data_IF_257171876290
#
_entry.id   IF_257171876290
#
_cell.length_a   1.000
_cell.length_b   1.000
_cell.length_c   1.000
_cell.angle_alpha   90.00
_cell.angle_beta   90.00
_cell.angle_gamma   90.00
#
_symmetry.space_group_name_H-M   'P 1'
#
loop_
_entity.id
_entity.type
_entity.pdbx_description
1 polymer ?
#
# COMPACT_ATOMS: atom_id res chain seq x y z
N UNK A 1 -5.25 19.54 8.13
CA UNK A 1 -4.55 20.04 9.54
C UNK A 1 -4.33 18.29 10.16
N UNK A 2 -2.59 18.62 10.51
CA UNK A 2 -2.53 16.69 10.69
C UNK A 2 -2.98 16.36 12.38
N UNK A 3 -3.39 15.41 12.35
CA UNK A 3 -4.53 15.19 13.75
C UNK A 3 -3.65 14.07 14.47
N UNK A 4 -3.17 14.66 15.49
CA UNK A 4 -2.82 13.25 16.49
C UNK A 4 -3.21 12.59 17.18
N UNK A 5 -2.89 11.34 16.69
CA UNK A 5 -4.19 10.30 17.65
C UNK A 5 -3.43 9.70 19.19
N UNK A 6 -4.13 9.94 19.90
CA UNK A 6 -4.02 9.41 21.22
C UNK A 6 -3.75 7.41 21.21
N UNK A 7 -3.10 7.09 22.44
CA UNK A 7 -2.61 5.98 22.24
C UNK A 7 -3.79 5.14 22.60
N UNK A 8 -4.94 4.88 22.86
CA UNK A 8 -6.07 4.67 22.53
C UNK A 8 -7.19 4.31 21.55
N UNK A 9 -6.40 5.44 20.68
CA UNK A 9 -7.19 5.56 18.95
C UNK A 9 -6.34 4.39 18.27
N UNK A 10 -4.65 4.63 18.96
CA UNK A 10 -3.98 3.63 18.15
C UNK A 10 -3.94 2.18 18.55
N UNK A 11 -4.52 2.48 19.37
CA UNK A 11 -4.75 0.64 19.68
C UNK A 11 -5.79 -0.02 19.21
N UNK A 12 -6.78 0.93 18.81
CA UNK A 12 -8.43 0.68 17.98
C UNK A 12 -7.62 0.38 16.45
N UNK A 13 -7.20 1.46 15.75
CA UNK A 13 -5.99 1.03 14.76
C UNK A 13 -5.74 0.10 14.49
N UNK A 14 -5.00 -0.38 15.78
CA UNK A 14 -4.05 -1.53 15.61
C UNK A 14 -5.05 -3.18 15.38
N UNK A 15 -6.02 -3.13 15.84
CA UNK A 15 -7.55 -3.92 15.74
C UNK A 15 -7.56 -3.89 14.14
N UNK A 16 -7.99 -2.41 13.54
CA UNK A 16 -8.28 -2.52 11.65
C UNK A 16 -6.98 -2.91 10.84
N UNK A 17 -5.90 -2.51 11.36
CA UNK A 17 -4.45 -3.36 10.65
C UNK A 17 -4.65 -4.76 11.14
N UNK A 18 -4.55 -5.21 12.10
CA UNK A 18 -4.53 -6.44 12.23
C UNK A 18 -5.49 -7.42 11.38
N UNK A 19 -6.88 -7.00 11.24
CA UNK A 19 -7.43 -7.58 10.58
C UNK A 19 -7.48 -7.40 8.87
N UNK A 20 -6.69 -6.10 8.09
CA UNK A 20 -5.93 -5.90 7.35
C UNK A 20 -4.90 -6.99 6.59
N UNK A 21 -3.91 -7.10 7.87
CA UNK A 21 -2.56 -8.16 7.74
C UNK A 21 -3.18 -9.65 7.58
N UNK A 22 -4.29 -10.01 8.54
CA UNK A 22 -4.68 -11.60 8.87
C UNK A 22 -5.35 -11.77 7.27
N UNK A 23 -6.11 -10.57 6.78
CA UNK A 23 -6.60 -10.63 5.63
C UNK A 23 -6.04 -11.16 4.00
N UNK A 24 -4.84 -9.90 4.14
CA UNK A 24 -4.08 -10.09 2.84
C UNK A 24 -2.63 -11.43 2.91
N UNK A 25 -2.86 -12.28 4.53
CA UNK A 25 -2.28 -13.67 4.29
C UNK A 25 -3.31 -14.16 3.64
N UNK A 26 -4.43 -14.33 3.95
CA UNK A 26 -5.68 -14.79 3.84
C UNK A 26 -5.38 -14.88 2.34
N UNK A 27 -5.48 -13.69 1.47
CA UNK A 27 -5.52 -13.46 -0.14
C UNK A 27 -3.77 -14.33 -0.62
N UNK A 28 -3.11 -13.62 -0.10
CA UNK A 28 -1.50 -14.41 -0.26
C UNK A 28 -1.56 -16.05 -0.75
N UNK A 29 -2.33 -16.86 0.40
CA UNK A 29 -1.87 -18.23 0.04
C UNK A 29 -3.07 -18.69 -0.35
N UNK A 30 -4.14 -17.93 -1.13
CA UNK A 30 -5.11 -18.08 -2.60
C UNK A 30 -5.10 -18.13 -3.16
N UNK A 31 -3.68 -16.90 -3.85
CA UNK A 31 -3.46 -16.95 -4.86
C UNK A 31 -2.85 -17.47 -5.96
N UNK A 32 -2.97 -18.20 -7.02
CA UNK A 32 -2.33 -19.19 -7.85
C UNK A 32 -3.06 -19.02 -9.41
N UNK A 33 -2.48 -19.48 -10.15
CA UNK A 33 -2.87 -19.61 -11.82
C UNK A 33 -4.66 -19.89 -11.98
N UNK A 34 -5.33 -19.22 -12.51
CA UNK A 34 -6.89 -19.75 -13.09
C UNK A 34 -7.51 -18.92 -11.90
N UNK A 35 -7.10 -18.57 -10.37
CA UNK A 35 -8.22 -17.90 -10.01
C UNK A 35 -8.38 -16.54 -10.71
N UNK A 36 -9.72 -16.06 -10.47
CA UNK A 36 -10.46 -14.49 -10.98
C UNK A 36 -9.79 -13.66 -10.04
N UNK A 37 -9.56 -12.84 -10.26
CA UNK A 37 -9.42 -11.47 -9.28
C UNK A 37 -11.15 -11.03 -9.01
N UNK A 38 -12.00 -11.02 -9.36
CA UNK A 38 -13.13 -11.54 -8.69
C UNK A 38 -13.51 -12.06 -7.87
N UNK A 39 -12.91 -12.91 -7.67
CA UNK A 39 -12.78 -14.18 -6.38
C UNK A 39 -11.85 -14.16 -5.24
N UNK A 40 -10.73 -13.20 -5.47
CA UNK A 40 -10.17 -12.58 -4.37
C UNK A 40 -10.68 -11.45 -3.67
N UNK A 41 -11.75 -10.59 -4.78
CA UNK A 41 -11.62 -9.77 -4.01
C UNK A 41 -13.30 -10.12 -2.96
N UNK A 42 -14.15 -11.21 -3.23
CA UNK A 42 -15.07 -12.08 -3.07
C UNK A 42 -14.84 -12.65 -1.40
N UNK A 43 -13.51 -12.98 -1.63
CA UNK A 43 -12.98 -13.76 -0.22
C UNK A 43 -12.44 -12.37 0.81
N UNK A 44 -11.79 -11.38 -0.11
CA UNK A 44 -11.45 -10.05 1.38
C UNK A 44 -12.81 -9.85 1.96
N UNK A 45 -13.75 -9.81 0.70
CA UNK A 45 -15.05 -8.89 1.89
C UNK A 45 -15.44 -10.30 2.69
N UNK A 46 -15.44 -11.67 2.59
CA UNK A 46 -16.36 -12.00 3.18
C UNK A 46 -15.05 -11.98 4.24
N UNK A 47 -13.67 -12.29 4.60
CA UNK A 47 -12.24 -12.47 5.68
C UNK A 47 -12.81 -11.37 6.56
N UNK A 48 -12.84 -9.92 5.53
CA UNK A 48 -12.76 -8.50 6.59
C UNK A 48 -14.13 -8.90 7.85
N UNK A 49 -15.10 -8.96 6.79
CA UNK A 49 -16.57 -8.82 7.78
C UNK A 49 -16.49 -10.72 8.51
N UNK A 50 -15.67 -11.52 8.70
CA UNK A 50 -16.29 -12.42 9.79
C UNK A 50 -15.16 -12.19 10.43
N UNK A 51 -14.06 -11.31 10.73
CA UNK A 51 -13.31 -10.98 11.20
C UNK A 51 -14.07 -9.39 12.10
N UNK A 52 -15.23 -8.93 11.97
CA UNK A 52 -15.92 -8.16 12.58
C UNK A 52 -15.45 -6.37 11.77
N UNK A 53 -14.37 -6.52 10.61
CA UNK A 53 -14.54 -5.44 10.11
C UNK A 53 -15.43 -4.77 8.92
N UNK A 54 -15.54 -3.66 8.65
CA UNK A 54 -16.08 -3.33 7.34
C UNK A 54 -15.37 -2.92 6.21
N UNK A 55 -15.22 -3.65 5.19
CA UNK A 55 -14.54 -3.35 3.69
C UNK A 55 -14.22 -1.30 3.23
N UNK A 56 -13.32 -0.86 3.81
CA UNK A 56 -13.21 0.51 3.41
C UNK A 56 -13.14 1.06 2.26
N UNK A 57 -12.87 0.13 1.33
CA UNK A 57 -12.55 0.52 -0.25
C UNK A 57 -13.68 1.30 -1.12
N UNK A 58 -14.60 -0.44 -0.65
CA UNK A 58 -16.12 -0.60 -1.31
C UNK A 58 -17.23 0.36 -1.09
N UNK A 59 -17.29 1.54 -2.04
CA UNK A 59 -18.06 2.46 -2.23
C UNK A 59 -17.34 3.76 -2.04
N UNK A 60 -16.09 3.90 -1.44
CA UNK A 60 -15.43 5.10 -1.27
C UNK A 60 -15.10 5.85 -2.14
N UNK A 61 -15.61 6.84 -2.01
CA UNK A 61 -15.11 8.19 -3.90
C UNK A 61 -15.77 7.18 -5.27
N UNK A 62 -17.03 6.15 -4.86
CA UNK A 62 -17.46 5.54 -6.02
C UNK A 62 -16.42 4.34 -6.18
N UNK A 63 -15.62 3.81 -5.70
CA UNK A 63 -14.61 2.10 -6.12
C UNK A 63 -15.76 1.29 -5.97
N UNK A 64 -15.54 0.41 -6.79
CA UNK A 64 -16.79 -0.32 -6.62
C UNK A 64 -16.46 -1.63 -5.94
N UNK A 65 -15.51 -1.92 -5.55
CA UNK A 65 -15.12 -3.07 -4.79
C UNK A 65 -14.11 -2.81 -3.36
N UNK A 66 -13.52 -3.97 -2.89
CA UNK A 66 -13.69 -4.54 -1.51
C UNK A 66 -12.07 -4.62 -1.40
N UNK A 67 -11.49 -4.88 -2.77
CA UNK A 67 -9.88 -5.27 -2.64
C UNK A 67 -9.25 -4.45 -4.34
N UNK A 68 -8.63 -3.94 -4.25
CA UNK A 68 -7.53 -3.33 -5.48
C UNK A 68 -6.75 -4.75 -5.81
N UNK A 69 -6.84 -4.64 -7.36
CA UNK A 69 -5.91 -6.16 -7.53
C UNK A 69 -5.54 -5.52 -8.93
N UNK A 70 -3.96 -5.08 -8.82
CA UNK A 70 -3.57 -4.50 -10.21
C UNK A 70 -2.50 -5.60 -10.55
N UNK A 71 -2.66 -5.68 -11.80
CA UNK A 71 -1.82 -7.16 -12.01
C UNK A 71 -0.59 -6.32 -13.53
N UNK A 72 0.71 -6.58 -13.24
CA UNK A 72 1.86 -6.59 -13.66
C UNK A 72 2.52 -4.89 -13.85
N UNK A 73 1.64 -4.72 -15.26
CA UNK A 73 1.97 -3.09 -15.69
C UNK A 73 1.06 -2.11 -14.54
N UNK A 74 -0.17 -2.78 -13.97
CA UNK A 74 -1.24 -1.97 -13.04
C UNK A 74 -0.27 -1.48 -11.56
N UNK A 75 -0.45 -0.26 -11.85
CA UNK A 75 0.09 0.37 -10.20
C UNK A 75 -0.30 0.28 -8.90
N UNK A 76 -1.64 0.97 -9.18
CA UNK A 76 -2.54 0.88 -8.00
C UNK A 76 -3.76 0.75 -8.94
N UNK A 77 -5.14 0.82 -7.39
CA UNK A 77 -6.17 1.06 -7.80
C UNK A 77 -7.21 -0.29 -8.92
N UNK A 78 -6.36 -1.33 -9.56
CA UNK A 78 -7.03 -2.31 -10.56
C UNK A 78 -7.97 -2.77 -9.93
N UNK A 79 -9.39 -2.72 -10.77
CA UNK A 79 -10.84 -3.12 -10.37
C UNK A 79 -10.83 -4.77 -10.52
N UNK A 80 -11.67 -5.32 -9.71
CA UNK A 80 -11.28 -7.14 -10.02
C UNK A 80 -12.66 -7.20 -11.03
N UNK A 81 -12.06 -8.02 -11.52
CA UNK A 81 -12.79 -8.54 -13.05
C UNK A 81 -13.02 -10.09 -12.95
N UNK A 82 -13.28 -10.52 -13.82
CA UNK A 82 -13.02 -11.85 -14.71
C UNK A 82 -11.87 -12.49 -15.54
N UNK A 83 -10.78 -11.47 -15.41
CA UNK A 83 -9.20 -11.77 -15.70
C UNK A 83 -8.74 -12.71 -14.72
N UNK A 84 -8.42 -13.42 -15.33
CA UNK A 84 -7.66 -14.83 -14.88
C UNK A 84 -6.26 -14.92 -14.57
N UNK A 85 -5.66 -14.70 -13.43
CA UNK A 85 -4.11 -15.24 -12.54
C UNK A 85 -3.79 -16.11 -13.62
N UNK A 86 -2.12 -15.70 -13.98
CA UNK A 86 -1.31 -16.51 -14.84
C UNK A 86 -0.05 -16.84 -14.39
N UNK A 87 0.50 -18.03 -14.65
CA UNK A 87 1.66 -18.32 -14.26
C UNK A 87 2.50 -17.14 -14.96
N UNK A 88 3.95 -16.81 -14.28
CA UNK A 88 4.47 -15.22 -14.38
C UNK A 88 3.72 -13.84 -13.99
N UNK A 89 2.55 -14.13 -13.98
CA UNK A 89 2.32 -12.87 -13.51
C UNK A 89 2.76 -11.95 -11.78
N UNK A 90 3.11 -10.78 -11.70
CA UNK A 90 2.91 -9.88 -10.71
C UNK A 90 1.58 -10.15 -10.13
N UNK A 91 1.01 -9.53 -8.78
CA UNK A 91 -0.27 -9.42 -8.92
C UNK A 91 -0.48 -8.60 -6.85
N UNK A 92 -0.51 -7.23 -7.09
CA UNK A 92 -0.86 -6.28 -6.42
C UNK A 92 -1.78 -6.36 -5.36
N UNK A 93 -1.88 -6.78 -4.22
CA UNK A 93 -3.64 -6.61 -3.61
C UNK A 93 -3.31 -5.55 -2.18
N UNK A 94 -4.32 -4.78 -2.46
CA UNK A 94 -4.30 -3.50 -1.43
C UNK A 94 -5.13 -3.74 -1.29
N UNK A 95 -5.96 -3.81 0.45
CA UNK A 95 -7.32 -3.52 0.89
C UNK A 95 -7.01 -2.63 2.41
N UNK A 96 -8.12 -2.29 2.50
CA UNK A 96 -8.35 -1.70 3.99
C UNK A 96 -9.40 -1.82 4.55
N UNK A 97 -9.61 -1.74 5.60
CA UNK A 97 -10.59 -2.16 6.80
C UNK A 97 -10.81 -0.99 7.75
N UNK A 98 -12.20 -1.20 8.43
CA UNK A 98 -12.23 -0.15 9.15
C UNK A 98 -13.09 -0.77 10.46
N UNK A 99 -12.85 -0.73 11.67
CA UNK A 99 -13.04 -1.21 12.77
C UNK A 99 -13.45 -0.24 13.81
N UNK A 100 -14.41 -0.18 14.40
CA UNK A 100 -15.16 1.05 15.74
C UNK A 100 -14.27 2.58 15.30
N UNK A 101 -14.52 2.85 14.12
CA UNK A 101 -14.26 4.23 13.25
C UNK A 101 -13.07 4.51 12.44
N UNK A 102 -12.03 3.25 12.88
CA UNK A 102 -10.92 3.77 12.59
C UNK A 102 -10.59 2.88 11.21
N UNK A 103 -9.35 3.46 10.64
CA UNK A 103 -8.87 2.52 9.49
C UNK A 103 -7.59 1.85 9.41
N UNK A 104 -7.76 1.09 8.79
CA UNK A 104 -6.08 0.33 8.50
C UNK A 104 -6.01 -0.37 7.23
N UNK A 105 -4.37 0.31 6.37
CA UNK A 105 -4.57 -0.37 5.65
C UNK A 105 -3.22 -0.82 4.82
N UNK A 106 -3.10 -1.52 4.08
CA UNK A 106 -1.80 -2.17 3.96
C UNK A 106 -1.76 -2.64 2.25
N UNK A 107 -1.08 -2.96 1.54
CA UNK A 107 -0.62 -3.71 0.15
C UNK A 107 0.50 -4.53 -0.06
N UNK A 108 0.26 -5.41 -0.43
CA UNK A 108 1.73 -6.06 -1.41
C UNK A 108 1.62 -6.88 -2.23
N UNK A 109 2.93 -6.65 -3.11
CA UNK A 109 2.98 -7.02 -4.74
C UNK A 109 3.19 -9.10 -4.25
N UNK A 110 3.00 -9.58 -5.02
CA UNK A 110 3.27 -11.29 -5.08
C UNK A 110 3.37 -11.65 -6.14
N UNK A 111 4.31 -12.79 -6.74
CA UNK A 111 4.13 -13.46 -7.79
C UNK A 111 3.01 -14.35 -7.68
N UNK A 112 2.66 -14.64 -8.68
CA UNK A 112 1.76 -15.67 -9.43
C UNK A 112 2.65 -16.90 -10.26
N UNK A 113 2.95 -18.27 -9.01
CA UNK A 113 3.58 -18.82 -9.58
C UNK A 113 5.60 -18.85 -9.67
N UNK A 114 5.90 -19.47 -11.03
CA UNK A 114 7.65 -19.17 -10.94
C UNK A 114 7.15 -17.46 -12.12
N UNK A 115 7.98 -16.54 -11.29
CA UNK A 115 8.41 -15.32 -12.25
C UNK A 115 9.74 -14.85 -12.91
N UNK A 116 10.27 -14.25 -13.74
CA UNK A 116 11.29 -13.88 -14.21
C UNK A 116 12.36 -12.94 -12.94
N UNK A 117 13.15 -13.27 -13.23
CA UNK A 117 14.49 -13.10 -12.28
C UNK A 117 14.21 -11.38 -12.29
N UNK A 118 13.92 -9.99 -13.13
CA UNK A 118 13.78 -9.13 -13.34
C UNK A 118 12.61 -8.71 -12.12
N UNK A 119 11.37 -9.15 -12.76
CA UNK A 119 10.00 -9.38 -12.07
C UNK A 119 10.57 -9.59 -10.32
N UNK A 120 10.86 -10.49 -10.20
CA UNK A 120 11.56 -11.25 -8.25
C UNK A 120 12.31 -9.35 -7.92
N UNK A 121 13.15 -9.20 -8.71
CA UNK A 121 14.22 -7.92 -8.29
C UNK A 121 13.30 -6.71 -8.06
N UNK A 122 12.60 -6.47 -8.82
CA UNK A 122 11.63 -5.01 -8.32
C UNK A 122 10.73 -5.76 -7.16
N UNK A 123 10.20 -6.77 -6.50
CA UNK A 123 9.14 -7.22 -5.82
C UNK A 123 10.19 -7.19 -4.50
N UNK A 124 11.48 -7.54 -4.53
CA UNK A 124 12.31 -7.15 -3.62
C UNK A 124 12.43 -5.70 -3.18
N UNK A 125 13.01 -4.55 -4.57
CA UNK A 125 13.35 -3.62 -4.14
C UNK A 125 12.40 -3.15 -3.48
N UNK A 126 11.19 -2.84 -4.07
CA UNK A 126 9.91 -2.15 -3.44
C UNK A 126 10.02 -2.62 -2.50
N UNK A 127 9.64 -3.70 -1.89
CA UNK A 127 9.41 -3.85 -0.76
C UNK A 127 10.12 -3.49 0.56
N UNK A 128 11.96 -3.35 -0.05
CA UNK A 128 12.73 -2.84 0.86
C UNK A 128 12.99 -1.90 0.87
N UNK A 129 12.65 -0.66 -0.13
CA UNK A 129 12.16 0.72 -0.07
C UNK A 129 11.28 0.97 0.54
N UNK A 130 10.29 0.44 1.14
CA UNK A 130 9.26 0.61 2.11
C UNK A 130 9.79 0.38 3.31
N UNK A 131 10.41 -0.60 3.67
CA UNK A 131 11.15 -0.45 4.84
C UNK A 131 12.16 0.25 4.91
N UNK A 132 13.36 0.77 4.12
CA UNK A 132 14.27 2.04 3.95
C UNK A 132 13.50 3.29 4.47
N UNK A 133 12.02 3.24 4.08
CA UNK A 133 11.32 4.69 4.61
C UNK A 133 10.95 4.93 5.83
N UNK A 134 10.20 3.29 6.47
CA UNK A 134 9.86 3.31 7.34
C UNK A 134 11.10 3.50 8.76
N UNK A 135 12.03 2.71 8.46
CA UNK A 135 13.66 3.66 9.44
C UNK A 135 13.83 4.39 9.65
N UNK A 136 13.50 5.61 8.89
CA UNK A 136 13.26 6.99 8.68
C UNK A 136 12.67 7.23 9.91
N UNK A 137 10.85 6.50 9.93
CA UNK A 137 9.82 7.09 10.88
C UNK A 137 10.52 7.28 12.34
N UNK A 138 10.94 8.23 12.75
CA UNK A 138 11.45 9.28 14.08
C UNK A 138 10.93 10.34 14.47
N UNK A 139 10.82 10.44 15.86
CA UNK A 139 10.25 11.78 16.45
C UNK A 139 10.99 13.05 15.96
N UNK A 140 10.71 13.83 15.32
CA UNK A 140 12.02 15.09 15.10
C UNK A 140 12.38 15.26 13.97
N UNK A 141 12.35 13.85 13.06
CA UNK A 141 12.71 14.23 11.55
C UNK A 141 11.62 14.66 10.73
N UNK A 142 11.72 15.20 9.43
CA UNK A 142 10.91 15.43 8.52
C UNK A 142 10.13 14.37 8.09
N UNK A 143 8.91 14.58 7.66
CA UNK A 143 8.19 13.34 6.09
C UNK A 143 9.18 13.50 5.39
N UNK A 144 9.79 14.31 4.73
CA UNK A 144 10.52 14.04 3.12
C UNK A 144 11.85 13.03 3.75
N UNK A 145 12.14 13.02 5.28
CA UNK A 145 13.38 12.08 5.11
C UNK A 145 12.90 10.78 4.61
N UNK A 146 11.39 10.21 4.94
CA UNK A 146 11.33 8.62 4.31
C UNK A 146 10.71 8.85 3.45
N UNK A 147 10.41 9.60 2.54
CA UNK A 147 10.30 10.16 1.02
C UNK A 147 11.53 9.93 0.28
N UNK A 148 12.60 10.51 1.12
CA UNK A 148 13.72 10.60 0.58
C UNK A 148 14.39 9.00 0.22
N UNK A 149 14.57 8.45 1.17
CA UNK A 149 14.94 7.30 1.97
C UNK A 149 14.37 6.27 0.86
N UNK A 150 13.05 5.85 0.18
CA UNK A 150 12.21 5.72 -0.53
C UNK A 150 12.78 5.73 -1.74
N UNK A 151 12.76 7.09 -2.36
CA UNK A 151 13.31 6.92 -3.51
C UNK A 151 15.09 6.83 -3.90
N UNK A 152 15.54 7.12 -3.15
CA UNK A 152 17.34 6.92 -3.11
C UNK A 152 17.29 5.10 -2.86
N UNK A 153 16.99 4.56 -2.32
CA UNK A 153 16.82 3.40 -2.55
C UNK A 153 16.74 2.17 -3.76
N UNK A 154 15.41 2.73 -4.29
CA UNK A 154 14.94 2.11 -5.47
C UNK A 154 15.90 2.94 -6.62
N UNK A 155 15.88 4.49 -6.94
CA UNK A 155 16.41 4.70 -8.28
C UNK A 155 17.82 4.13 -7.99
N UNK A 156 18.78 3.71 -7.10
CA UNK A 156 20.23 3.53 -7.07
C UNK A 156 19.91 2.20 -7.80
N UNK A 157 19.16 1.43 -7.61
CA UNK A 157 18.83 0.12 -8.06
C UNK A 157 18.12 0.24 -9.67
N UNK A 158 18.08 1.55 -10.87
CA UNK A 158 18.08 1.37 -11.55
C UNK A 158 16.18 1.71 -11.63
N UNK A 159 15.44 1.38 -10.57
CA UNK A 159 14.16 1.35 -10.79
C UNK A 159 13.67 2.99 -10.69
N UNK A 160 12.06 3.15 -11.14
CA UNK A 160 11.85 4.92 -10.59
C UNK A 160 10.58 4.57 -9.49
N UNK A 161 10.48 5.79 -8.99
CA UNK A 161 9.18 5.70 -7.73
C UNK A 161 8.27 6.44 -8.25
N UNK A 162 7.00 6.26 -8.91
CA UNK A 162 5.72 7.06 -9.11
C UNK A 162 5.53 7.88 -8.17
N UNK A 163 5.13 9.29 -9.14
CA UNK A 163 5.18 10.83 -8.62
C UNK A 163 3.85 11.39 -8.32
N UNK A 164 2.85 10.50 -9.12
CA UNK A 164 1.34 10.96 -9.07
C UNK A 164 0.21 10.58 -7.96
N UNK A 165 0.67 9.13 -7.09
CA UNK A 165 0.52 8.45 -6.33
C UNK A 165 1.36 8.66 -4.90
N UNK A 166 0.75 8.90 -3.85
CA UNK A 166 1.30 9.21 -2.99
C UNK A 166 0.89 8.46 -1.79
N UNK A 167 1.28 8.13 -0.35
CA UNK A 167 0.77 8.40 0.83
C UNK A 167 0.18 8.84 1.53
N UNK A 168 -0.30 8.57 2.62
CA UNK A 168 -1.63 9.48 3.28
C UNK A 168 -1.45 9.42 5.09
N UNK A 169 -1.75 10.50 5.64
CA UNK A 169 -2.12 10.30 6.94
C UNK A 169 -3.06 9.00 6.67
N UNK A 170 -3.64 8.40 8.21
CA UNK A 170 -4.79 7.50 8.28
C UNK A 170 -5.35 7.78 9.38
N UNK A 171 -6.52 7.23 9.88
CA UNK A 171 -7.62 7.48 11.44
C UNK A 171 -8.52 7.27 11.32
N UNK A 172 -9.35 8.08 11.23
CA UNK A 172 -11.12 7.89 11.41
C UNK A 172 -11.26 8.59 9.96
N UNK A 173 -10.45 8.97 9.03
CA UNK A 173 -10.99 8.81 7.74
C UNK A 173 -9.93 8.07 6.79
N UNK A 174 -9.73 7.24 5.75
CA UNK A 174 -9.06 6.27 5.29
C UNK A 174 -8.03 7.08 4.64
N UNK A 175 -8.70 8.58 4.18
CA UNK A 175 -7.18 9.58 3.36
C UNK A 175 -6.89 10.70 4.95
N UNK A 176 -6.10 10.89 5.22
CA UNK A 176 -5.89 12.44 6.42
C UNK A 176 -4.57 12.92 5.83
N UNK A 177 -4.55 13.67 6.29
CA UNK A 177 -3.07 14.98 6.16
C UNK A 177 -2.00 14.39 6.92
N UNK A 178 -0.85 14.23 6.81
CA UNK A 178 0.10 14.95 5.56
C UNK A 178 -0.36 13.80 3.95
N UNK A 179 0.20 14.18 3.24
CA UNK A 179 0.57 13.59 2.17
C UNK A 179 1.75 12.94 2.27
N UNK A 180 2.44 11.82 1.84
CA UNK A 180 3.42 11.00 2.08
C UNK A 180 3.91 10.89 0.43
N UNK A 181 4.65 11.58 -0.14
CA UNK A 181 5.48 11.53 -0.93
C UNK A 181 5.96 10.63 -1.31
N UNK A 182 6.93 9.69 -2.36
CA UNK A 182 7.76 8.42 -2.16
C UNK A 182 9.16 9.46 -2.42
N UNK A 183 8.66 10.45 -2.87
CA UNK A 183 10.16 10.98 -3.45
C UNK A 183 10.24 12.20 -3.15
N UNK A 184 11.79 12.99 -3.47
CA UNK A 184 12.07 14.32 -2.92
C UNK A 184 12.74 14.80 -1.99
N UNK A 185 13.47 16.10 -2.04
CA UNK A 185 14.98 16.83 -0.98
C UNK A 185 14.82 15.83 0.51
N UNK A 186 15.66 15.70 1.45
CA UNK A 186 15.65 15.13 2.74
C UNK A 186 15.25 16.61 3.47
N UNK A 187 15.17 16.55 4.73
CA UNK A 187 14.96 17.67 5.65
C UNK A 187 13.51 18.70 5.13
N UNK A 188 12.31 18.04 4.71
CA UNK A 188 11.46 18.96 4.49
C UNK A 188 9.85 18.69 4.80
N UNK A 189 8.98 19.51 4.69
CA UNK A 189 7.55 19.03 5.51
C UNK A 189 7.49 19.10 6.77
N UNK A 190 6.28 18.76 7.13
CA UNK A 190 6.22 18.31 8.78
C UNK A 190 6.96 17.89 9.91
N UNK A 191 7.54 18.09 10.65
CA UNK A 191 8.20 17.29 11.05
C UNK A 191 6.78 16.15 12.02
N UNK A 192 7.81 15.00 11.88
CA UNK A 192 7.19 13.72 12.52
C UNK A 192 7.11 14.01 14.12
N UNK A 193 5.61 13.63 14.64
CA UNK A 193 5.74 13.37 15.95
C UNK A 193 4.92 12.45 16.51
N UNK A 194 5.34 11.87 17.69
CA UNK A 194 3.99 10.79 18.16
C UNK A 194 2.62 11.07 18.06
N UNK A 195 1.87 10.15 18.03
CA UNK A 195 0.75 10.38 17.61
C UNK A 195 0.29 10.22 15.84
N UNK A 196 1.07 10.91 15.23
CA UNK A 196 0.96 10.68 14.03
C UNK A 196 0.57 9.09 13.30
N UNK A 197 -0.29 9.00 12.56
CA UNK A 197 -0.54 7.86 11.74
C UNK A 197 -0.37 7.58 10.04
N UNK A 198 0.92 6.87 9.58
CA UNK A 198 0.62 6.94 7.95
C UNK A 198 0.59 5.62 7.43
N UNK A 199 0.32 5.80 5.97
CA UNK A 199 0.28 4.76 5.06
C UNK A 199 1.39 5.11 4.21
N UNK A 200 2.31 4.13 4.68
CA UNK A 200 3.51 4.45 3.22
C UNK A 200 3.50 3.40 2.67
N UNK A 201 3.64 3.43 1.25
CA UNK A 201 2.82 3.39 0.35
C UNK A 201 3.81 3.08 -1.19
N UNK A 202 5.61 3.32 -1.33
CA UNK A 202 6.19 3.26 -2.24
C UNK A 202 5.57 2.53 -3.57
N UNK A 203 5.16 2.98 -5.10
CA UNK A 203 4.72 1.99 -5.86
C UNK A 203 6.22 2.92 -6.69
N UNK A 204 6.96 1.75 -6.97
CA UNK A 204 8.04 1.44 -7.91
C UNK A 204 7.80 0.66 -9.63
N UNK A 205 8.29 1.28 -10.29
CA UNK A 205 8.49 1.09 -11.60
C UNK A 205 9.86 0.37 -12.42
N UNK A 206 9.56 -0.82 -13.47
CA UNK A 206 10.98 -1.06 -14.02
C UNK A 206 11.47 0.17 -14.87
N UNK A 207 10.39 0.34 -15.47
CA UNK A 207 10.92 1.81 -16.56
C UNK A 207 10.46 3.33 -15.77
N UNK A 208 9.79 4.18 -16.63
CA UNK A 208 9.60 5.25 -16.82
C UNK A 208 8.55 5.48 -15.06
N UNK A 209 8.72 7.13 -14.36
CA UNK A 209 7.87 7.33 -12.97
C UNK A 209 6.42 7.68 -13.42
N UNK A 210 6.14 7.77 -15.44
CA UNK A 210 5.12 8.56 -15.70
C UNK A 210 3.67 7.26 -15.50
N UNK A 211 2.75 7.38 -15.43
CA UNK A 211 1.70 6.90 -15.42
C UNK A 211 0.40 7.14 -15.94
N UNK A 212 -0.86 6.08 -16.42
CA UNK A 212 -1.73 6.87 -17.00
C UNK A 212 -3.12 6.08 -16.05
N UNK A 213 -4.10 6.69 -16.12
CA UNK A 213 -5.49 6.37 -15.80
C UNK A 213 -6.18 5.65 -16.94
N UNK A 214 -6.60 4.37 -16.63
CA UNK A 214 -7.34 4.20 -17.63
C UNK A 214 -8.90 4.13 -17.67
N UNK A 215 -9.91 4.04 -18.82
CA UNK A 215 -10.99 4.57 -18.85
C UNK A 215 -11.98 4.17 -18.18
N UNK A 216 -11.80 2.91 -17.12
CA UNK A 216 -12.70 2.54 -15.99
C UNK A 216 -12.64 3.82 -14.82
N UNK A 217 -11.64 5.37 -14.94
CA UNK A 217 -11.47 6.18 -13.98
C UNK A 217 -10.83 5.90 -12.56
N UNK A 218 -10.13 4.68 -12.78
CA UNK A 218 -9.67 4.06 -11.07
C UNK A 218 -8.07 3.19 -11.72
N UNK A 219 -7.92 2.23 -12.38
CA UNK A 219 -6.77 1.60 -12.53
C UNK A 219 -6.02 2.79 -13.49
N UNK A 220 -4.94 2.45 -12.29
CA UNK A 220 -3.43 3.29 -13.12
C UNK A 220 -2.71 2.48 -13.46
N UNK A 221 -1.63 2.40 -14.24
CA UNK A 221 -0.92 1.77 -15.21
C UNK A 221 0.73 2.64 -15.48
N UNK A 222 1.10 1.76 -15.75
CA UNK A 222 2.77 2.56 -16.19
C UNK A 222 2.32 3.36 -17.96
N UNK A 223 2.61 3.88 -18.26
CA UNK A 223 2.65 4.66 -19.29
C UNK A 223 3.75 4.09 -20.25
N UNK A 224 5.02 3.52 -19.84
CA UNK A 224 5.94 2.71 -20.86
C UNK A 224 5.53 1.43 -21.01
N UNK A 225 4.68 0.86 -19.99
CA UNK A 225 3.29 -0.11 -20.49
C UNK A 225 4.78 -1.75 -19.35
N UNK A 226 5.75 -1.12 -18.81
CA UNK A 226 6.70 -2.06 -17.65
C UNK A 226 6.01 -2.56 -16.13
N UNK A 227 6.54 -3.79 -15.96
CA UNK A 227 5.86 -4.09 -14.66
C UNK A 227 5.81 -2.68 -13.53
N UNK A 228 5.34 -2.90 -12.68
CA UNK A 228 5.47 -2.07 -11.68
C UNK A 228 5.11 -2.62 -10.15
N UNK A 229 5.60 -2.23 -9.11
CA UNK A 229 5.18 -3.15 -7.54
C UNK A 229 4.68 -1.93 -6.31
N UNK A 230 3.75 -2.38 -5.70
CA UNK A 230 3.66 -1.08 -4.58
C UNK A 230 3.33 -2.32 -3.34
N UNK A 231 3.57 -1.62 -2.52
CA UNK A 231 3.83 -2.55 -1.07
C UNK A 231 3.33 -1.38 -0.25
N UNK A 232 2.85 -1.40 0.96
CA UNK A 232 2.17 -0.44 1.61
C UNK A 232 2.34 -1.01 3.15
N UNK A 233 2.58 -0.19 4.16
CA UNK A 233 2.34 -0.33 5.80
C UNK A 233 1.46 0.68 6.21
N UNK A 234 0.43 0.35 6.94
CA UNK A 234 0.41 1.35 8.04
C UNK A 234 1.17 1.65 9.37
N UNK A 235 1.56 3.05 9.55
CA UNK A 235 3.25 3.06 10.04
C UNK A 235 2.26 3.87 11.66
N UNK A 236 2.42 3.72 12.94
CA UNK A 236 2.50 4.67 14.06
C UNK A 236 3.86 5.57 14.38
N UNK A 237 3.70 6.51 14.44
CA UNK A 237 5.04 7.22 15.17
C UNK A 237 4.71 7.58 16.69
N UNK A 238 5.67 6.46 17.48
CA UNK A 238 5.01 6.77 18.85
C UNK A 238 6.51 7.32 19.59
N UNK A 239 6.70 7.74 20.95
CA UNK A 239 7.91 8.41 22.05
C UNK A 239 9.11 7.30 21.37
N UNK A 240 9.15 5.96 21.04
CA UNK A 240 10.12 5.35 20.69
C UNK A 240 10.10 5.22 19.43
N UNK A 241 9.87 5.53 18.56
CA UNK A 241 10.24 5.26 17.23
C UNK A 241 8.94 5.34 16.08
N UNK A 242 8.99 4.34 15.37
CA UNK A 242 8.16 3.58 14.19
C UNK A 242 7.35 2.79 15.01
N UNK A 243 5.78 2.36 14.84
CA UNK A 243 5.87 1.21 14.87
C UNK A 243 4.38 0.72 14.12
N UNK A 244 5.21 -0.41 12.90
CA UNK A 244 4.01 -0.90 11.84
C UNK A 244 3.02 -1.65 12.34
N UNK A 245 1.80 -1.16 12.13
CA UNK A 245 0.17 -1.81 12.68
C UNK A 245 -0.02 -2.91 11.97
N UNK A 246 0.51 -2.71 11.11
CA UNK A 246 -0.10 -4.02 9.89
C UNK A 246 0.81 -4.97 9.93
N UNK A 247 2.03 -5.31 10.66
CA UNK A 247 2.94 -6.36 10.75
C UNK A 247 1.94 -7.70 11.51
N UNK A 248 2.36 -8.83 11.22
CA UNK A 248 1.66 -10.33 11.76
C UNK A 248 2.88 -10.51 12.22
#
# INVERSE_FOLDING_TARGET
>A
MIILKSRSEIEKMAVACRIVAEVLEVLVRAVRPGLTTLELDALAEQSIRTRGGVPAFKGYRGFPNTLCVSLNEQVVHGIPSKRRLRAGDIVGLDLGAKWEGYYGDAAVTIPVGQIPSEAQSLLETAREALYMGIKEVSPGKHLSDISHAIQCYAETRGYSVVRAFVGHGIGTALHEEPQVPNFGPPDRGPRLKPGMVLAIEPMVNIGDADVEILNDGWTVVTADGQLSAHFEHTVAITDEGSQILTAL
#
